data_IF_395563789538
#
_entry.id   IF_395563789538
#
_cell.length_a   1.000
_cell.length_b   1.000
_cell.length_c   1.000
_cell.angle_alpha   90.00
_cell.angle_beta   90.00
_cell.angle_gamma   90.00
#
_symmetry.space_group_name_H-M   'P 1'
#
loop_
_entity.id
_entity.type
_entity.pdbx_description
1 polymer ?
#
# COMPACT_ATOMS: atom_id res chain seq x y z
N UNK A 1 15.18 -25.00 16.13
CA UNK A 1 16.37 -24.06 16.63
C UNK A 1 17.60 -24.63 16.32
N UNK A 2 18.12 -23.86 15.41
CA UNK A 2 19.59 -24.39 14.98
C UNK A 2 20.68 -23.13 15.79
N UNK A 3 21.60 -24.02 16.20
CA UNK A 3 22.92 -22.93 16.80
C UNK A 3 23.94 -22.38 15.87
N UNK A 4 24.54 -21.74 15.39
CA UNK A 4 24.90 -20.83 14.26
C UNK A 4 26.41 -21.21 15.07
N UNK A 5 27.26 -21.66 14.37
CA UNK A 5 28.94 -21.87 14.72
C UNK A 5 29.81 -21.06 14.00
N UNK A 6 31.02 -20.69 14.48
CA UNK A 6 32.03 -20.18 14.21
C UNK A 6 32.19 -20.53 12.42
N UNK A 7 32.59 -19.68 11.40
CA UNK A 7 32.74 -20.23 10.08
C UNK A 7 31.14 -20.40 9.53
N UNK A 8 30.28 -20.73 9.45
CA UNK A 8 28.90 -20.70 8.91
C UNK A 8 29.01 -19.82 7.72
N UNK A 9 28.60 -20.34 7.05
CA UNK A 9 28.08 -19.42 5.36
C UNK A 9 26.42 -19.94 5.36
N UNK A 10 26.18 -18.36 5.77
CA UNK A 10 24.51 -18.04 5.54
C UNK A 10 24.39 -16.90 4.32
N UNK A 11 23.64 -17.87 3.49
CA UNK A 11 23.23 -17.42 2.39
C UNK A 11 21.61 -16.89 2.58
N UNK A 12 20.56 -15.90 2.32
CA UNK A 12 19.53 -15.68 2.36
C UNK A 12 19.00 -14.89 0.97
N UNK A 13 18.14 -15.90 0.24
CA UNK A 13 17.92 -15.69 -0.80
C UNK A 13 16.33 -14.35 -0.48
N UNK A 14 16.54 -13.14 -0.33
CA UNK A 14 15.14 -11.95 -0.26
C UNK A 14 14.58 -12.33 -1.70
N UNK A 15 13.28 -12.49 -1.78
CA UNK A 15 12.64 -12.20 -3.05
C UNK A 15 12.62 -10.41 -3.15
N UNK A 16 12.03 -9.93 -4.14
CA UNK A 16 11.81 -9.27 -5.02
C UNK A 16 10.39 -8.61 -3.78
N UNK A 17 10.71 -7.07 -3.76
CA UNK A 17 9.24 -6.63 -3.28
C UNK A 17 8.19 -6.88 -4.40
N UNK A 18 7.45 -7.64 -4.41
CA UNK A 18 6.24 -7.28 -5.51
C UNK A 18 5.80 -6.38 -5.30
N UNK A 19 5.18 -5.71 -6.59
CA UNK A 19 4.28 -3.97 -6.70
C UNK A 19 2.82 -4.24 -6.35
N UNK A 20 2.21 -3.66 -5.13
CA UNK A 20 1.04 -3.70 -5.22
C UNK A 20 -0.04 -3.58 -6.17
N UNK A 21 -0.64 -4.73 -6.52
CA UNK A 21 -1.63 -4.07 -7.78
C UNK A 21 -2.71 -3.26 -7.22
N UNK A 22 -2.75 -2.49 -7.60
CA UNK A 22 -3.98 -1.45 -6.97
C UNK A 22 -4.53 -1.46 -8.30
N UNK A 23 -6.12 -1.68 -8.11
CA UNK A 23 -7.32 -1.73 -8.68
C UNK A 23 -8.11 -0.56 -8.15
N UNK A 24 -8.64 0.09 -9.54
CA UNK A 24 -9.64 0.80 -9.67
C UNK A 24 -11.26 0.07 -8.99
N UNK A 25 -11.70 0.72 -8.13
CA UNK A 25 -13.06 0.38 -7.43
C UNK A 25 -13.89 1.36 -7.43
N UNK A 26 -15.67 1.27 -7.72
CA UNK A 26 -16.56 1.95 -7.78
C UNK A 26 -17.10 2.20 -6.53
N UNK A 27 -16.09 3.05 -6.14
CA UNK A 27 -16.81 3.60 -4.80
C UNK A 27 -17.65 5.07 -4.28
N UNK A 28 -18.44 5.10 -4.04
CA UNK A 28 -19.31 6.17 -4.03
C UNK A 28 -18.63 7.72 -3.48
N UNK A 29 -18.06 8.50 -4.21
CA UNK A 29 -17.80 9.89 -3.51
C UNK A 29 -18.80 10.59 -3.16
N UNK A 30 -18.40 11.62 -2.05
CA UNK A 30 -19.01 12.94 -1.63
C UNK A 30 -18.61 14.19 -1.93
N UNK A 31 -18.78 14.51 -3.24
CA UNK A 31 -17.97 15.75 -3.93
C UNK A 31 -18.56 17.28 -3.15
N UNK A 32 -17.93 18.10 -2.62
CA UNK A 32 -18.20 19.20 -2.05
C UNK A 32 -18.10 19.80 -2.78
N UNK A 33 -16.67 19.64 -3.81
CA UNK A 33 -16.41 20.96 -5.05
C UNK A 33 -15.34 20.18 -5.69
N UNK A 34 -15.69 20.74 -7.13
CA UNK A 34 -15.13 20.19 -8.62
C UNK A 34 -14.95 21.25 -9.31
N UNK A 35 -13.85 21.09 -10.11
CA UNK A 35 -13.13 22.14 -10.79
C UNK A 35 -12.42 21.68 -12.21
N UNK A 36 -12.00 22.14 -13.14
CA UNK A 36 -10.99 21.72 -14.05
C UNK A 36 -9.90 21.26 -13.35
N UNK A 37 -9.35 21.32 -12.79
CA UNK A 37 -7.92 21.22 -11.41
C UNK A 37 -8.01 20.49 -10.64
N UNK A 38 -9.27 20.56 -9.53
CA UNK A 38 -9.28 19.91 -8.49
C UNK A 38 -10.29 19.53 -8.14
N UNK A 39 -10.71 18.33 -7.12
CA UNK A 39 -11.85 17.88 -6.81
C UNK A 39 -11.27 17.95 -5.04
N UNK A 40 -12.59 18.27 -4.34
CA UNK A 40 -12.80 18.05 -3.13
C UNK A 40 -13.62 17.35 -2.64
N UNK A 41 -13.51 16.23 -1.82
CA UNK A 41 -14.88 15.12 -1.52
C UNK A 41 -14.57 15.43 0.49
N UNK A 42 -15.93 15.35 0.84
CA UNK A 42 -16.37 15.24 1.94
C UNK A 42 -16.09 13.26 2.29
N UNK A 43 -14.22 13.20 3.06
CA UNK A 43 -14.25 11.70 3.25
C UNK A 43 -14.78 11.34 4.35
N UNK A 44 -15.56 10.37 4.04
CA UNK A 44 -16.12 9.39 5.58
C UNK A 44 -14.81 9.01 6.20
N UNK A 45 -15.26 8.65 7.67
CA UNK A 45 -14.92 7.83 8.74
C UNK A 45 -14.72 7.09 8.52
N UNK A 46 -13.92 5.91 8.18
CA UNK A 46 -13.47 4.80 8.15
C UNK A 46 -13.12 4.21 6.79
N UNK A 47 -12.86 5.80 5.68
CA UNK A 47 -12.30 5.85 4.38
C UNK A 47 -10.54 5.73 4.35
N UNK A 48 -9.95 4.95 4.40
CA UNK A 48 -8.25 4.87 3.68
C UNK A 48 -7.50 6.19 2.78
N UNK A 49 -6.96 6.44 3.07
CA UNK A 49 -6.06 7.68 2.21
C UNK A 49 -5.22 6.83 0.95
N UNK A 50 -4.51 6.20 1.76
CA UNK A 50 -2.82 5.12 0.70
C UNK A 50 -3.19 4.30 1.84
N UNK A 51 -2.81 2.64 0.44
CA UNK A 51 -2.14 1.74 0.94
C UNK A 51 -1.15 1.12 1.09
#
# INVERSE_FOLDING_TARGET
NYKVACNDNVEALLAEAQPAEIRPESIPLDVVYEDDHMIIINKPRGMVVHP
#
